data_IF_072904608576
#
_entry.id   IF_072904608576
#
_cell.length_a   1.000
_cell.length_b   1.000
_cell.length_c   1.000
_cell.angle_alpha   90.00
_cell.angle_beta   90.00
_cell.angle_gamma   90.00
#
_symmetry.space_group_name_H-M   'P 1'
#
loop_
_entity.id
_entity.type
_entity.pdbx_description
1 polymer ?
#
# COMPACT_ATOMS: atom_id res chain seq x y z
N UNK A 1 10.07 -7.37 -15.34
CA UNK A 1 9.88 -6.62 -13.73
C UNK A 1 8.36 -6.84 -13.32
N UNK A 2 8.17 -6.96 -11.83
CA UNK A 2 6.85 -7.12 -11.77
C UNK A 2 6.42 -5.60 -10.96
N UNK A 3 6.82 -5.07 -11.16
CA UNK A 3 5.76 -3.86 -10.24
C UNK A 3 5.63 -3.42 -9.13
N UNK A 4 6.39 -4.34 -8.35
CA UNK A 4 6.07 -4.26 -6.67
C UNK A 4 6.38 -3.16 -6.10
N UNK A 5 7.26 -2.37 -6.29
CA UNK A 5 7.74 -1.15 -5.87
C UNK A 5 6.61 0.11 -6.69
N UNK A 6 6.15 1.08 -5.78
CA UNK A 6 5.83 2.27 -6.38
C UNK A 6 5.75 3.56 -5.96
N UNK A 7 6.54 4.31 -6.53
CA UNK A 7 7.09 5.84 -5.22
C UNK A 7 6.22 6.72 -5.94
N UNK A 8 6.07 7.90 -5.55
CA UNK A 8 5.42 9.32 -5.88
C UNK A 8 4.84 9.90 -5.11
N UNK A 9 4.00 10.97 -5.12
CA UNK A 9 3.51 12.21 -4.28
C UNK A 9 1.97 11.52 -3.41
N UNK A 10 1.74 11.23 -2.26
CA UNK A 10 0.84 11.13 -1.95
C UNK A 10 -0.22 12.35 -1.20
N UNK A 11 0.39 13.40 -1.54
CA UNK A 11 -0.42 14.79 -1.30
C UNK A 11 -1.15 14.89 -2.78
N UNK A 12 -0.71 14.34 -4.26
CA UNK A 12 -1.16 13.88 -5.45
C UNK A 12 -2.33 13.32 -5.43
N UNK A 13 -3.98 13.56 -6.13
CA UNK A 13 -4.59 12.57 -5.72
C UNK A 13 -4.68 11.43 -6.74
N UNK A 14 -4.27 12.13 -7.92
CA UNK A 14 -3.66 11.16 -9.19
C UNK A 14 -3.00 10.27 -9.33
N UNK A 15 -1.96 10.45 -7.91
CA UNK A 15 -0.53 9.89 -8.18
C UNK A 15 -0.70 8.13 -7.96
N UNK A 16 -0.41 7.07 -8.58
CA UNK A 16 -0.39 6.02 -8.65
C UNK A 16 -0.50 5.58 -6.57
N UNK A 17 0.60 6.04 -6.32
CA UNK A 17 0.68 5.93 -4.73
C UNK A 17 -0.62 6.08 -4.29
N UNK A 18 -1.33 7.50 -4.19
CA UNK A 18 -2.29 8.01 -3.56
C UNK A 18 -2.78 7.13 -3.80
N UNK A 19 -3.58 6.53 -5.06
CA UNK A 19 -4.69 5.48 -4.85
C UNK A 19 -4.76 3.98 -4.23
N UNK A 20 -3.07 3.73 -4.57
CA UNK A 20 -2.65 2.27 -3.79
C UNK A 20 -3.18 2.60 -2.51
N UNK A 21 -2.65 3.61 -1.93
CA UNK A 21 -2.63 3.90 -0.14
C UNK A 21 -4.47 3.80 0.29
N UNK A 22 -4.61 4.30 -0.22
CA UNK A 22 -6.47 4.15 -0.56
C UNK A 22 -7.16 2.56 -0.69
N UNK A 23 -6.58 1.64 -1.16
CA UNK A 23 -6.78 0.21 -1.41
C UNK A 23 -7.18 -0.44 0.01
N UNK A 24 -8.33 -0.76 -0.29
CA UNK A 24 -8.51 -1.86 0.82
C UNK A 24 -7.41 -2.71 1.65
N UNK A 25 -6.37 -3.15 1.07
CA UNK A 25 -5.42 -4.24 1.58
C UNK A 25 -4.46 -3.29 1.68
N UNK A 26 -4.29 -2.27 1.90
CA UNK A 26 -3.18 -1.47 1.98
C UNK A 26 -3.37 -1.74 3.84
N UNK A 27 -1.76 -1.94 4.66
CA UNK A 27 -1.92 -2.15 5.76
C UNK A 27 -0.08 -1.24 6.05
N UNK A 28 -0.32 -0.76 7.38
CA UNK A 28 0.87 -0.43 8.00
C UNK A 28 1.42 -1.39 8.66
N UNK A 29 2.81 -1.42 8.98
CA UNK A 29 3.91 -2.55 9.98
C UNK A 29 3.58 -1.37 11.47
N UNK A 30 3.33 -2.42 12.55
CA UNK A 30 3.64 -1.75 13.84
C UNK A 30 2.30 -0.77 14.25
N UNK A 31 0.90 -1.16 13.62
CA UNK A 31 0.66 0.07 13.53
C UNK A 31 0.46 0.26 15.67
N UNK A 32 -0.16 -0.30 15.84
CA UNK A 32 0.20 -0.10 17.85
C UNK A 32 1.05 0.67 18.42
N UNK A 33 2.27 0.89 17.34
CA UNK A 33 3.32 1.94 18.16
C UNK A 33 3.03 3.54 17.52
N UNK A 34 1.98 3.22 16.51
CA UNK A 34 1.40 4.73 16.00
C UNK A 34 2.89 5.97 15.62
N UNK A 35 3.84 4.89 14.60
CA UNK A 35 5.06 5.16 14.21
C UNK A 35 4.61 5.87 12.76
N UNK A 36 3.16 6.33 12.42
CA UNK A 36 2.99 6.84 10.77
C UNK A 36 4.07 6.72 10.28
N UNK A 37 4.44 5.33 9.92
CA UNK A 37 5.38 4.83 8.83
C UNK A 37 4.75 5.64 6.74
N UNK A 38 5.56 6.05 6.86
CA UNK A 38 5.67 6.31 5.13
C UNK A 38 5.29 5.52 4.60
N UNK A 39 5.28 4.06 5.16
CA UNK A 39 5.34 2.89 3.37
C UNK A 39 4.21 2.14 3.88
N UNK A 40 3.58 2.13 2.84
CA UNK A 40 2.60 0.60 3.36
C UNK A 40 2.72 -0.76 2.30
N UNK A 41 2.22 -1.41 2.86
CA UNK A 41 2.51 -2.58 2.20
C UNK A 41 0.77 -3.39 1.76
N UNK A 42 1.05 -4.20 0.50
CA UNK A 42 -0.19 -4.69 0.22
C UNK A 42 -1.12 -6.12 0.80
N UNK A 43 -1.70 -6.40 0.91
CA UNK A 43 -2.10 -7.82 1.49
C UNK A 43 -1.79 -8.90 -0.11
N UNK A 44 -0.49 -9.97 0.66
CA UNK A 44 -0.99 -10.91 -0.56
C UNK A 44 -1.98 -11.71 -0.70
N UNK A 45 -2.81 -11.14 -1.98
CA UNK A 45 -3.87 -12.33 -2.51
C UNK A 45 -3.25 -13.89 -3.07
N UNK A 46 -3.77 -14.87 -2.37
CA UNK A 46 -3.56 -16.15 -2.66
C UNK A 46 -4.99 -16.76 -3.12
N UNK A 47 -5.54 -16.83 -4.81
CA UNK A 47 -6.13 -17.56 -5.19
C UNK A 47 -6.13 -18.93 -4.86
N UNK A 48 -6.43 -19.60 -3.64
CA UNK A 48 -6.47 -21.41 -3.68
C UNK A 48 -8.13 -21.41 -3.85
N UNK A 49 -8.17 -21.79 -5.41
CA UNK A 49 -9.06 -22.20 -6.33
C UNK A 49 -10.53 -21.22 -5.45
N UNK A 50 -11.38 -21.21 -6.45
CA UNK A 50 -13.39 -21.11 -6.34
C UNK A 50 -13.26 -22.20 -6.32
#
# INVERSE_FOLDING_TARGET
>A
PADALVFGDLNDPESRVSKMFKDERNYHLLEELHVLPSVGYLTKVRNIKA
#
